data_IF_260733014211
#
_entry.id   IF_260733014211
#
_cell.length_a   1.000
_cell.length_b   1.000
_cell.length_c   1.000
_cell.angle_alpha   90.00
_cell.angle_beta   90.00
_cell.angle_gamma   90.00
#
_symmetry.space_group_name_H-M   'P 1'
#
loop_
_entity.id
_entity.type
_entity.pdbx_description
1 polymer ?
#
# COMPACT_ATOMS: atom_id res chain seq x y z
N UNK A 1 18.87 -3.02 -17.39
CA UNK A 1 18.95 -3.74 -16.37
C UNK A 1 18.74 -3.70 -15.37
N UNK A 2 19.35 -3.06 -14.39
CA UNK A 2 19.58 -2.96 -12.99
C UNK A 2 17.84 -2.16 -12.81
N UNK A 3 17.45 -1.39 -12.98
CA UNK A 3 16.27 -0.48 -13.44
C UNK A 3 15.30 -1.29 -13.30
N UNK A 4 15.61 -2.22 -14.61
CA UNK A 4 14.07 -3.54 -14.78
C UNK A 4 13.59 -4.00 -14.17
N UNK A 5 14.56 -4.70 -13.04
CA UNK A 5 14.89 -5.37 -12.02
C UNK A 5 14.42 -4.29 -10.54
N UNK A 6 14.63 -3.08 -10.30
CA UNK A 6 14.08 -3.30 -9.19
C UNK A 6 13.07 -2.39 -9.26
N UNK A 7 12.37 -2.17 -10.14
CA UNK A 7 10.77 -1.53 -10.40
C UNK A 7 9.94 -2.66 -10.46
N UNK A 8 10.58 -3.62 -11.04
CA UNK A 8 10.07 -5.14 -10.71
C UNK A 8 9.53 -6.07 -9.77
N UNK A 9 10.29 -5.56 -9.28
CA UNK A 9 10.84 -6.01 -7.50
C UNK A 9 9.91 -5.20 -6.85
N UNK A 10 9.87 -3.62 -6.52
CA UNK A 10 8.73 -3.19 -5.92
C UNK A 10 7.77 -3.25 -6.25
N UNK A 11 7.13 -3.64 -7.05
CA UNK A 11 6.09 -4.05 -7.55
C UNK A 11 5.58 -5.00 -6.79
N UNK A 12 6.28 -6.23 -6.85
CA UNK A 12 6.12 -7.73 -6.32
C UNK A 12 6.24 -7.94 -4.72
N UNK A 13 7.25 -6.60 -4.15
CA UNK A 13 7.24 -6.52 -3.16
C UNK A 13 5.96 -5.73 -2.01
N UNK A 14 5.25 -5.13 -3.02
CA UNK A 14 3.87 -4.23 -2.54
C UNK A 14 2.66 -5.55 -2.63
N UNK A 15 2.68 -6.75 -3.28
CA UNK A 15 1.94 -8.13 -3.43
C UNK A 15 1.32 -7.85 -4.93
N UNK A 16 1.99 -7.64 -5.79
CA UNK A 16 1.57 -7.80 -6.84
C UNK A 16 1.91 -8.97 -7.26
N UNK A 17 1.11 -9.89 -7.73
CA UNK A 17 1.40 -11.20 -8.16
C UNK A 17 2.20 -11.69 -9.64
N UNK A 18 3.13 -12.16 -9.88
CA UNK A 18 4.39 -11.89 -10.60
C UNK A 18 3.10 -12.53 -12.40
N UNK A 19 2.38 -13.16 -12.24
CA UNK A 19 1.62 -13.77 -13.42
C UNK A 19 0.65 -12.68 -14.01
N UNK A 20 0.65 -11.55 -12.98
CA UNK A 20 -0.35 -10.18 -13.45
C UNK A 20 0.54 -9.34 -14.30
N UNK A 21 2.48 -10.03 -14.29
CA UNK A 21 2.86 -8.37 -14.80
C UNK A 21 4.20 -9.20 -15.71
N UNK A 22 4.42 -8.41 -16.56
CA UNK A 22 5.21 -8.69 -17.93
C UNK A 22 6.15 -7.35 -17.87
N UNK A 23 7.25 -7.51 -18.51
CA UNK A 23 8.02 -6.61 -19.13
C UNK A 23 7.58 -6.70 -20.88
N UNK A 24 7.46 -5.66 -20.97
CA UNK A 24 7.93 -5.74 -23.08
C UNK A 24 8.96 -4.81 -23.04
N UNK A 25 9.79 -4.90 -24.09
CA UNK A 25 10.62 -4.65 -24.74
C UNK A 25 10.15 -3.81 -26.00
N UNK A 26 10.46 -2.48 -26.08
CA UNK A 26 9.72 -1.69 -27.57
C UNK A 26 10.17 -1.88 -28.82
N UNK A 27 9.27 -2.00 -29.38
CA UNK A 27 10.04 -2.41 -30.98
C UNK A 27 10.75 -1.36 -31.64
N UNK A 28 11.95 -0.87 -32.87
CA UNK A 28 12.53 -0.21 -32.79
C UNK A 28 11.44 0.90 -33.91
N UNK A 29 10.09 0.66 -33.92
CA UNK A 29 8.98 1.50 -34.53
C UNK A 29 9.12 1.94 -33.85
N UNK A 30 8.53 1.95 -31.94
CA UNK A 30 7.79 2.71 -31.17
C UNK A 30 8.58 3.37 -30.14
N UNK A 31 9.94 3.15 -30.76
CA UNK A 31 10.88 4.12 -29.84
C UNK A 31 10.66 5.69 -29.93
N UNK A 32 10.66 6.06 -29.22
CA UNK A 32 10.80 7.60 -28.85
C UNK A 32 12.31 8.20 -29.84
N UNK A 33 12.47 8.98 -30.92
CA UNK A 33 13.77 9.21 -31.68
C UNK A 33 15.04 9.57 -30.55
N UNK A 34 15.07 9.55 -29.60
CA UNK A 34 16.13 9.59 -28.62
C UNK A 34 16.25 9.10 -27.76
N UNK A 35 14.90 7.85 -27.76
CA UNK A 35 15.08 6.45 -26.65
C UNK A 35 16.12 5.47 -27.50
N UNK A 36 17.43 5.08 -27.17
CA UNK A 36 18.13 3.97 -27.03
C UNK A 36 17.53 2.38 -26.98
N UNK A 37 16.67 2.37 -26.20
CA UNK A 37 15.91 1.06 -25.50
C UNK A 37 14.80 1.67 -24.75
N UNK A 38 13.76 1.15 -24.82
CA UNK A 38 12.21 0.96 -24.04
C UNK A 38 11.85 -0.05 -23.24
N UNK A 39 11.87 -0.20 -21.76
CA UNK A 39 10.99 -1.08 -21.47
C UNK A 39 9.73 -0.96 -20.69
N UNK A 40 8.34 -1.76 -20.77
CA UNK A 40 7.55 -1.02 -20.10
C UNK A 40 7.16 -2.31 -19.57
N UNK A 41 6.81 -1.98 -18.00
CA UNK A 41 6.35 -3.32 -17.00
C UNK A 41 4.64 -2.90 -17.33
N UNK A 42 3.94 -3.66 -17.38
CA UNK A 42 2.61 -3.69 -18.25
C UNK A 42 1.79 -5.03 -17.18
N UNK A 43 0.72 -4.75 -16.17
CA UNK A 43 -0.48 -5.27 -15.88
C UNK A 43 -1.66 -5.77 -16.46
N UNK A 44 -1.88 -7.12 -15.93
CA UNK A 44 -2.62 -7.26 -16.21
C UNK A 44 -4.44 -7.36 -16.07
N UNK A 45 -4.77 -6.03 -16.29
CA UNK A 45 -5.92 -5.37 -15.70
C UNK A 45 -7.46 -6.57 -15.96
N UNK A 46 -8.18 -6.73 -14.96
CA UNK A 46 -9.44 -7.28 -15.19
C UNK A 46 -10.73 -7.44 -16.40
N UNK A 47 -10.18 -5.95 -16.85
CA UNK A 47 -11.33 -5.70 -17.57
C UNK A 47 -10.38 -5.26 -19.26
N UNK A 48 -8.68 -5.78 -19.10
CA UNK A 48 -8.26 -5.61 -20.73
C UNK A 48 -7.35 -6.11 -20.32
N UNK A 49 -6.72 -6.72 -21.40
CA UNK A 49 -5.51 -7.29 -21.52
C UNK A 49 -3.93 -7.03 -21.10
N UNK A 50 -3.44 -5.99 -21.15
CA UNK A 50 -1.90 -5.62 -20.58
C UNK A 50 -2.06 -3.76 -20.83
N UNK A 51 -1.88 -3.11 -19.54
CA UNK A 51 -2.44 -1.72 -19.45
C UNK A 51 -0.86 -1.34 -19.16
N UNK A 52 0.51 -0.48 -19.35
CA UNK A 52 1.54 0.03 -18.92
C UNK A 52 1.47 1.02 -18.12
N UNK A 53 2.01 0.46 -16.80
CA UNK A 53 1.98 0.85 -15.52
C UNK A 53 3.61 2.01 -15.07
N UNK A 54 4.65 1.46 -15.66
CA UNK A 54 6.01 1.79 -15.45
C UNK A 54 6.93 1.97 -16.56
N UNK A 55 7.20 3.04 -17.45
CA UNK A 55 8.03 3.02 -18.33
C UNK A 55 9.66 3.18 -18.15
N UNK A 56 10.57 2.29 -18.48
CA UNK A 56 11.75 2.47 -18.22
C UNK A 56 12.90 2.64 -19.68
N UNK A 57 12.97 3.95 -19.69
CA UNK A 57 13.65 4.36 -20.69
C UNK A 57 14.96 4.46 -20.95
N UNK A 58 15.62 4.02 -21.69
CA UNK A 58 17.53 5.15 -21.95
C UNK A 58 17.51 6.08 -22.94
N UNK A 59 17.20 7.44 -22.32
CA UNK A 59 17.30 8.23 -23.10
C UNK A 59 18.39 9.37 -23.51
N UNK A 60 19.70 8.34 -23.12
CA UNK A 60 21.44 8.98 -23.51
C UNK A 60 21.40 10.16 -22.98
N UNK A 61 21.86 11.09 -23.57
CA UNK A 61 22.49 12.56 -23.32
C UNK A 61 21.20 13.73 -23.73
N UNK A 62 20.50 13.05 -24.55
CA UNK A 62 19.73 13.88 -25.63
C UNK A 62 19.02 14.75 -24.62
N UNK A 63 18.25 14.31 -23.59
CA UNK A 63 17.73 16.16 -22.64
C UNK A 63 18.59 16.84 -22.16
N UNK A 64 19.78 16.54 -21.85
CA UNK A 64 20.63 17.79 -21.04
C UNK A 64 21.19 18.05 -22.07
N UNK A 65 21.80 17.69 -23.35
CA UNK A 65 22.19 18.08 -24.52
C UNK A 65 21.14 19.54 -24.67
N UNK A 66 20.04 19.08 -25.20
CA UNK A 66 18.64 20.06 -25.74
C UNK A 66 18.88 21.36 -24.69
N UNK A 67 18.88 21.18 -23.54
CA UNK A 67 18.54 22.12 -22.32
C UNK A 67 20.19 23.27 -22.23
N UNK A 68 21.26 22.34 -22.56
CA UNK A 68 22.24 22.71 -22.85
C UNK A 68 22.63 24.01 -24.02
N UNK A 69 21.97 23.61 -24.90
CA UNK A 69 22.04 24.57 -26.12
C UNK A 69 20.53 25.19 -25.59
N UNK A 70 20.00 25.09 -25.73
CA UNK A 70 18.92 26.59 -25.65
C UNK A 70 18.99 27.53 -24.18
N UNK A 71 20.40 27.00 -23.11
CA UNK A 71 20.24 27.76 -22.40
C UNK A 71 21.63 28.55 -22.33
N UNK A 72 22.41 27.88 -22.95
CA UNK A 72 23.57 28.14 -23.05
C UNK A 72 24.69 28.12 -21.73
N UNK A 73 23.67 27.49 -20.88
CA UNK A 73 24.46 26.55 -19.65
C UNK A 73 25.24 25.70 -19.63
N UNK A 74 26.17 25.27 -18.83
CA UNK A 74 27.06 23.56 -18.66
C UNK A 74 25.97 23.20 -18.37
N UNK A 75 25.74 21.89 -18.54
CA UNK A 75 25.75 20.80 -18.16
C UNK A 75 26.35 19.53 -17.85
N UNK A 76 27.26 19.81 -18.16
CA UNK A 76 28.20 18.93 -18.42
C UNK A 76 28.76 18.22 -17.10
N UNK A 77 29.48 16.94 -16.55
CA UNK A 77 29.82 16.44 -15.46
C UNK A 77 31.46 16.25 -15.64
N UNK A 78 31.72 16.59 -15.01
CA UNK A 78 33.40 16.53 -14.56
C UNK A 78 33.96 15.50 -14.07
N UNK A 79 34.04 14.12 -14.43
CA UNK A 79 34.74 12.92 -13.82
C UNK A 79 35.94 12.67 -13.25
N UNK A 80 35.92 13.13 -12.11
CA UNK A 80 37.54 13.03 -11.50
C UNK A 80 38.70 12.04 -11.61
N UNK A 81 37.73 11.02 -12.05
CA UNK A 81 38.69 9.44 -12.70
C UNK A 81 39.15 9.85 -13.96
N UNK A 82 38.17 10.12 -14.83
CA UNK A 82 38.88 9.91 -16.09
C UNK A 82 39.35 11.69 -16.66
N UNK A 83 39.21 12.56 -16.05
CA UNK A 83 39.53 13.79 -16.19
C UNK A 83 38.57 14.46 -17.18
N UNK A 84 37.41 13.91 -17.69
CA UNK A 84 36.64 14.43 -18.70
C UNK A 84 35.15 15.10 -18.83
N UNK A 85 35.11 15.59 -19.38
CA UNK A 85 33.55 16.61 -19.48
C UNK A 85 32.55 15.87 -20.22
N UNK A 86 31.89 15.07 -20.06
CA UNK A 86 30.94 14.74 -20.80
C UNK A 86 29.03 15.38 -20.30
N UNK A 87 28.39 15.13 -21.20
CA UNK A 87 26.87 15.24 -20.78
C UNK A 87 26.49 13.58 -20.37
N UNK A 88 25.93 13.42 -19.43
CA UNK A 88 25.55 12.06 -18.65
C UNK A 88 24.42 11.59 -19.37
N UNK A 89 23.91 10.69 -18.96
CA UNK A 89 23.00 9.32 -19.97
C UNK A 89 22.15 9.35 -19.28
N UNK A 90 20.71 9.68 -19.35
CA UNK A 90 19.48 9.31 -18.43
C UNK A 90 18.88 8.50 -18.56
N UNK A 91 18.55 7.73 -17.57
CA UNK A 91 17.85 6.62 -17.52
C UNK A 91 16.48 6.44 -16.68
N UNK A 92 15.54 6.55 -16.96
CA UNK A 92 13.78 7.17 -16.89
C UNK A 92 12.80 5.77 -16.91
N UNK A 93 13.03 6.01 -15.07
CA UNK A 93 12.14 4.76 -14.49
C UNK A 93 10.36 6.11 -14.41
N UNK A 94 9.68 5.97 -15.41
CA UNK A 94 8.64 6.46 -15.17
C UNK A 94 7.01 6.33 -15.02
N UNK A 95 6.82 6.07 -13.84
CA UNK A 95 5.42 5.03 -13.05
C UNK A 95 4.31 6.40 -13.25
N UNK A 96 2.99 5.89 -13.79
CA UNK A 96 1.82 6.28 -13.63
C UNK A 96 1.00 6.11 -12.63
N UNK A 97 1.10 7.12 -11.65
CA UNK A 97 0.83 6.90 -10.21
C UNK A 97 -0.59 6.42 -10.36
N UNK A 98 -1.43 7.17 -11.29
CA UNK A 98 -3.07 6.53 -11.15
C UNK A 98 -3.57 5.34 -11.31
N UNK A 99 -2.42 4.68 -12.23
CA UNK A 99 -2.23 3.37 -13.10
C UNK A 99 -1.70 2.10 -11.72
N UNK A 100 -0.63 2.62 -11.36
CA UNK A 100 -0.44 2.01 -10.37
C UNK A 100 -1.44 1.74 -8.83
N UNK A 101 -1.81 2.77 -8.79
CA UNK A 101 -2.98 2.73 -7.51
C UNK A 101 -4.22 1.90 -8.16
N UNK A 102 -4.44 2.49 -9.30
CA UNK A 102 -5.68 0.88 -9.74
C UNK A 102 -5.17 -0.45 -10.12
N UNK A 103 -3.97 -0.91 -10.41
CA UNK A 103 -3.65 -1.76 -10.34
C UNK A 103 -3.74 -2.53 -8.59
N UNK A 104 -3.05 -2.09 -8.00
CA UNK A 104 -2.94 -2.16 -6.38
C UNK A 104 -4.68 -2.70 -6.35
N UNK A 105 -5.14 -1.88 -6.66
CA UNK A 105 -6.93 -2.14 -5.86
C UNK A 105 -7.52 -3.37 -7.12
N UNK A 106 -7.30 -3.60 -7.78
CA UNK A 106 -7.31 -4.53 -8.66
C UNK A 106 -6.67 -6.14 -8.19
N UNK A 107 -5.31 -5.85 -7.55
CA UNK A 107 -5.07 -7.23 -7.26
C UNK A 107 -5.50 -7.44 -5.82
N UNK A 108 -5.62 -6.41 -4.65
CA UNK A 108 -5.97 -6.29 -3.64
C UNK A 108 -7.67 -6.95 -3.74
N UNK A 109 -8.33 -6.90 -4.46
CA UNK A 109 -10.16 -6.97 -4.60
C UNK A 109 -10.21 -8.32 -4.14
N UNK A 110 -10.70 -8.94 -3.21
CA UNK A 110 -11.15 -10.64 -2.81
C UNK A 110 -12.77 -10.43 -2.49
N UNK A 111 -13.32 -11.08 -2.86
CA UNK A 111 -14.65 -11.63 -2.51
C UNK A 111 -14.62 -13.23 -2.12
N UNK A 112 -14.72 -13.29 -0.27
CA UNK A 112 -14.53 -14.21 0.32
C UNK A 112 -16.00 -14.70 0.31
N UNK A 113 -16.17 -15.99 0.33
CA UNK A 113 -17.30 -16.62 0.92
C UNK A 113 -16.71 -17.25 2.38
N UNK A 114 -17.59 -16.83 3.59
CA UNK A 114 -17.18 -17.64 4.78
C UNK A 114 -18.81 -18.10 4.98
N UNK A 115 -18.12 -19.65 5.69
CA UNK A 115 -19.01 -20.17 5.98
C UNK A 115 -18.75 -20.38 7.59
N UNK A 116 -19.99 -20.56 7.94
CA UNK A 116 -20.28 -20.66 9.58
C UNK A 116 -20.33 -22.06 10.03
N UNK A 117 -20.23 -22.05 11.76
CA UNK A 117 -20.38 -23.66 12.01
C UNK A 117 -21.78 -24.49 12.01
N UNK A 118 -22.46 -23.89 11.07
CA UNK A 118 -24.06 -24.47 10.70
C UNK A 118 -23.87 -24.13 9.60
N UNK A 119 -22.72 -24.02 8.75
CA UNK A 119 -22.99 -24.42 7.03
C UNK A 119 -23.44 -23.17 6.32
N UNK A 120 -23.91 -22.12 6.75
CA UNK A 120 -24.23 -20.57 6.56
C UNK A 120 -23.22 -20.18 5.72
N UNK A 121 -23.42 -19.68 4.65
CA UNK A 121 -22.68 -18.73 3.77
C UNK A 121 -22.83 -17.56 3.63
N UNK A 122 -21.86 -16.76 4.16
CA UNK A 122 -21.93 -15.43 3.72
C UNK A 122 -21.00 -14.91 3.35
N UNK A 123 -21.13 -13.93 2.93
CA UNK A 123 -19.46 -13.24 1.63
C UNK A 123 -19.37 -11.56 2.33
N UNK A 124 -17.89 -11.92 2.53
CA UNK A 124 -17.27 -10.40 2.70
C UNK A 124 -16.80 -10.10 0.95
N UNK A 125 -16.80 -8.87 0.63
CA UNK A 125 -15.53 -8.03 -0.40
C UNK A 125 -14.55 -7.68 0.82
N UNK A 126 -13.59 -8.23 0.57
CA UNK A 126 -12.01 -7.54 1.10
C UNK A 126 -10.86 -6.85 0.55
N UNK A 127 -10.19 -5.63 0.62
CA UNK A 127 -8.98 -5.34 -0.05
C UNK A 127 -7.86 -5.70 0.73
N UNK A 128 -7.37 -6.74 -0.05
CA UNK A 128 -6.02 -7.35 0.70
C UNK A 128 -4.89 -6.56 0.28
N UNK A 129 -4.93 -4.84 0.65
CA UNK A 129 -4.08 -4.11 0.13
C UNK A 129 -2.73 -4.32 1.15
N UNK A 130 -1.43 -4.61 0.35
CA UNK A 130 -0.05 -4.75 1.61
C UNK A 130 -0.71 -3.58 2.78
N UNK A 131 0.03 -3.66 3.56
CA UNK A 131 -0.26 -2.97 5.07
C UNK A 131 0.23 -1.80 4.57
N UNK A 132 1.86 -1.80 4.07
CA UNK A 132 2.08 -0.20 3.60
C UNK A 132 1.72 0.59 2.76
N UNK A 133 0.63 -0.04 2.26
CA UNK A 133 -0.24 0.99 1.35
C UNK A 133 -1.81 0.91 1.86
N UNK A 134 -2.27 0.82 2.84
CA UNK A 134 -3.66 0.81 3.24
C UNK A 134 -3.97 2.25 3.85
N UNK A 135 -4.45 2.77 3.23
CA UNK A 135 -4.84 4.20 3.73
C UNK A 135 -5.37 4.32 5.27
N UNK A 136 -6.04 3.54 5.79
CA UNK A 136 -5.97 3.51 7.26
C UNK A 136 -4.91 2.13 7.80
N UNK A 137 -4.02 2.38 9.27
CA UNK A 137 -3.59 1.18 9.45
C UNK A 137 -4.03 0.65 10.41
N UNK A 138 -4.84 1.38 11.40
CA UNK A 138 -5.32 0.94 12.18
C UNK A 138 -7.26 1.07 12.13
N UNK A 139 -8.24 0.67 13.12
CA UNK A 139 -9.98 1.35 12.91
C UNK A 139 -9.81 1.23 14.72
N UNK A 140 -10.23 2.25 15.54
CA UNK A 140 -10.72 1.74 16.99
C UNK A 140 -12.16 1.96 17.02
N UNK A 141 -12.87 0.46 17.51
CA UNK A 141 -14.13 0.24 16.97
C UNK A 141 -14.74 0.33 18.56
N UNK A 142 -15.34 1.02 19.33
CA UNK A 142 -16.00 0.39 20.26
C UNK A 142 -17.31 -0.29 20.60
N UNK A 143 -17.44 -1.02 21.24
CA UNK A 143 -18.41 -2.40 21.38
C UNK A 143 -19.46 -1.48 21.38
N UNK A 144 -19.75 -0.82 22.61
CA UNK A 144 -21.13 -0.08 22.35
C UNK A 144 -20.74 1.29 22.57
N UNK A 145 -21.50 1.83 21.99
CA UNK A 145 -21.30 3.55 22.25
C UNK A 145 -20.92 4.64 23.83
N UNK A 146 -21.20 3.33 24.84
CA UNK A 146 -20.99 3.70 25.88
C UNK A 146 -19.40 3.89 26.35
N UNK A 147 -18.79 3.30 25.51
CA UNK A 147 -17.26 3.10 25.07
C UNK A 147 -16.39 4.30 24.40
N UNK A 148 -17.30 5.08 23.98
CA UNK A 148 -16.43 5.94 23.10
C UNK A 148 -15.41 7.13 23.40
N UNK A 149 -15.83 7.25 24.63
CA UNK A 149 -14.47 8.04 25.07
C UNK A 149 -13.07 7.32 25.10
N UNK A 150 -13.50 6.08 25.93
CA UNK A 150 -11.90 5.64 25.95
C UNK A 150 -11.44 4.87 24.61
N UNK A 151 -12.24 4.58 23.58
CA UNK A 151 -12.13 4.58 22.21
C UNK A 151 -11.40 5.32 21.62
N UNK A 152 -12.00 6.93 21.56
CA UNK A 152 -11.31 8.28 21.51
C UNK A 152 -10.22 8.27 21.78
N UNK A 153 -9.60 8.43 22.88
CA UNK A 153 -8.62 8.15 23.62
C UNK A 153 -7.33 7.35 22.96
N UNK A 154 -7.46 6.24 22.79
CA UNK A 154 -6.96 5.09 21.99
C UNK A 154 -6.24 5.51 20.97
N UNK A 155 -7.77 6.15 20.10
CA UNK A 155 -7.31 6.39 18.76
C UNK A 155 -6.65 7.67 18.82
N UNK A 156 -6.87 8.02 19.55
CA UNK A 156 -6.30 9.71 19.32
C UNK A 156 -4.71 9.84 19.52
N UNK A 157 -4.51 8.90 20.60
CA UNK A 157 -2.89 8.05 20.97
C UNK A 157 -2.19 8.13 19.69
N UNK A 158 -3.16 6.82 18.91
CA UNK A 158 -2.58 6.21 18.35
C UNK A 158 -2.50 6.49 16.77
N UNK A 159 -3.18 7.86 16.80
CA UNK A 159 -3.27 9.20 15.65
C UNK A 159 -2.20 9.96 15.17
N UNK A 160 -1.41 10.34 16.37
CA UNK A 160 -0.25 10.22 16.05
C UNK A 160 1.20 10.39 15.32
N UNK A 161 1.26 8.76 14.98
CA UNK A 161 1.98 8.23 14.39
C UNK A 161 1.82 7.39 13.22
N UNK A 162 0.10 7.41 13.32
CA UNK A 162 -0.71 6.09 11.95
C UNK A 162 -1.79 7.04 11.34
N UNK A 163 -2.03 6.51 10.54
CA UNK A 163 -3.80 7.39 9.75
C UNK A 163 -4.32 6.11 10.31
N UNK A 164 -5.78 6.56 11.63
CA UNK A 164 -6.24 5.49 12.51
C UNK A 164 -7.99 5.67 12.15
N UNK A 165 -8.81 5.24 11.77
CA UNK A 165 -9.96 5.37 11.92
C UNK A 165 -10.46 5.24 13.09
N UNK A 166 -11.97 5.56 13.39
CA UNK A 166 -12.99 5.65 14.43
C UNK A 166 -14.33 5.38 13.94
N UNK A 167 -15.09 4.30 14.48
CA UNK A 167 -16.53 4.47 14.01
C UNK A 167 -17.37 3.43 15.10
N UNK A 168 -18.40 4.13 15.46
CA UNK A 168 -19.15 3.55 16.35
C UNK A 168 -20.31 3.52 15.95
N UNK A 169 -20.82 3.22 14.86
CA UNK A 169 -22.24 3.34 13.90
C UNK A 169 -22.56 1.63 13.58
N UNK A 170 -23.50 1.31 14.18
CA UNK A 170 -24.40 -0.37 14.29
C UNK A 170 -23.20 -1.52 14.84
N UNK A 171 -24.09 -2.69 14.43
CA UNK A 171 -22.97 -3.84 14.98
C UNK A 171 -21.59 -3.44 14.94
N UNK A 172 -20.57 -4.38 16.00
CA UNK A 172 -19.42 -4.38 15.56
C UNK A 172 -18.97 -5.27 14.24
N UNK A 173 -20.01 -5.95 14.00
CA UNK A 173 -19.53 -7.00 12.61
C UNK A 173 -19.58 -6.43 11.41
N UNK A 174 -20.66 -4.94 11.73
CA UNK A 174 -20.97 -4.28 10.39
C UNK A 174 -19.54 -3.11 9.91
N UNK A 175 -18.98 -3.20 11.28
CA UNK A 175 -18.01 -1.80 11.58
C UNK A 175 -16.80 -2.56 10.63
N UNK A 176 -16.70 -3.83 11.40
CA UNK A 176 -15.49 -4.78 10.74
C UNK A 176 -15.67 -5.23 9.41
N UNK A 177 -17.01 -5.32 8.70
CA UNK A 177 -16.95 -5.15 7.17
C UNK A 177 -16.28 -3.84 5.95
N UNK A 178 -17.06 -3.02 6.95
CA UNK A 178 -16.87 -1.59 6.32
C UNK A 178 -15.16 -1.30 6.37
N UNK A 179 -14.27 -1.81 6.98
CA UNK A 179 -12.98 -1.77 7.72
C UNK A 179 -11.81 -2.68 6.33
N UNK A 180 -12.40 -3.56 6.51
CA UNK A 180 -12.19 -4.94 5.78
C UNK A 180 -12.72 -4.72 4.05
N UNK A 181 -13.65 -4.04 4.08
CA UNK A 181 -13.78 -2.90 2.56
C UNK A 181 -12.70 -2.32 1.71
N UNK A 182 -12.79 -1.26 2.88
CA UNK A 182 -11.46 -0.14 2.67
C UNK A 182 -10.22 -0.55 2.89
N UNK A 183 -9.87 -2.15 3.25
CA UNK A 183 -8.39 -3.14 3.20
C UNK A 183 -8.01 -2.17 4.69
N UNK A 184 -8.25 -1.86 5.81
CA UNK A 184 -7.86 -1.25 6.82
C UNK A 184 -7.00 -2.81 7.55
N UNK A 185 -5.98 -3.25 8.03
CA UNK A 185 -4.82 -4.26 7.96
C UNK A 185 -5.58 -4.49 9.51
N UNK A 186 -5.80 -3.63 10.48
CA UNK A 186 -6.29 -3.65 11.85
C UNK A 186 -7.32 -3.42 12.61
N UNK A 187 -8.01 -3.93 13.33
CA UNK A 187 -9.32 -3.52 13.80
C UNK A 187 -8.79 -3.52 15.61
N UNK A 188 -9.25 -2.38 15.87
CA UNK A 188 -9.27 -2.56 17.43
C UNK A 188 -10.26 -2.45 18.09
N UNK A 189 -10.59 -3.44 18.89
CA UNK A 189 -12.01 -3.55 19.63
C UNK A 189 -11.63 -3.08 21.31
N UNK A 190 -12.64 -1.59 21.14
CA UNK A 190 -12.51 -1.47 22.95
C UNK A 190 -14.00 -2.21 23.37
N UNK A 191 -13.70 -3.27 24.16
CA UNK A 191 -14.81 -3.69 25.10
C UNK A 191 -14.70 -3.32 26.86
N UNK A 192 -16.24 -3.58 27.72
CA UNK A 192 -16.30 -3.23 28.65
C UNK A 192 -15.25 -4.09 29.68
N UNK A 193 -14.51 -4.85 29.42
CA UNK A 193 -13.39 -5.54 29.68
C UNK A 193 -12.20 -4.48 30.38
N UNK A 194 -11.93 -3.91 28.73
CA UNK A 194 -10.96 -3.04 29.26
C UNK A 194 -10.96 -1.51 29.69
N UNK A 195 -12.57 -1.31 30.27
CA UNK A 195 -12.82 -0.29 31.01
C UNK A 195 -13.14 -0.79 32.37
N UNK A 196 -13.28 -2.05 32.53
CA UNK A 196 -13.79 -2.71 33.78
C UNK A 196 -15.03 -1.81 34.12
N UNK A 197 -16.12 -2.18 35.68
CA UNK A 197 -16.96 -1.53 35.96
C UNK A 197 -16.63 -1.83 37.63
N UNK A 198 -17.78 -1.22 38.39
CA UNK A 198 -17.81 -1.63 40.32
C UNK A 198 -17.94 -2.96 40.41
N UNK A 199 -17.78 -4.21 39.88
CA UNK A 199 -17.43 -5.15 40.13
C UNK A 199 -16.57 -6.08 39.36
N UNK A 200 -16.09 -6.00 38.32
CA UNK A 200 -14.90 -6.45 37.52
C UNK A 200 -13.53 -5.22 37.09
N UNK A 201 -12.39 -5.67 37.50
CA UNK A 201 -11.50 -4.77 37.51
C UNK A 201 -11.03 -4.37 36.31
N UNK A 202 -10.71 -3.34 35.13
CA UNK A 202 -10.25 -3.26 33.90
C UNK A 202 -8.83 -3.94 34.04
N UNK A 203 -8.98 -4.50 32.37
CA UNK A 203 -7.59 -5.61 32.46
C UNK A 203 -6.81 -4.25 31.55
N UNK A 204 -7.24 -3.11 30.83
CA UNK A 204 -6.62 -2.18 30.35
C UNK A 204 -5.85 -2.74 28.43
N UNK A 205 -6.86 -4.16 28.56
CA UNK A 205 -6.43 -4.53 27.22
C UNK A 205 -7.25 -4.13 25.74
N UNK A 206 -7.00 -4.50 25.00
CA UNK A 206 -8.03 -4.67 23.67
C UNK A 206 -7.89 -5.60 22.64
N UNK A 207 -8.66 -5.64 22.14
CA UNK A 207 -8.83 -7.01 21.05
C UNK A 207 -8.60 -6.57 19.66
N UNK A 208 -7.73 -6.80 18.96
CA UNK A 208 -6.98 -6.86 17.83
C UNK A 208 -7.29 -7.58 17.05
N UNK A 209 -8.28 -7.78 16.03
CA UNK A 209 -8.76 -8.20 14.64
C UNK A 209 -7.67 -8.19 13.51
N UNK A 210 -7.24 -9.06 13.18
CA UNK A 210 -6.44 -8.99 11.59
C UNK A 210 -7.19 -8.90 10.56
N UNK A 211 -7.34 -7.85 9.43
CA UNK A 211 -7.72 -8.06 8.09
C UNK A 211 -8.04 -9.71 7.79
N UNK A 212 -7.40 -10.30 7.34
CA UNK A 212 -6.86 -10.84 6.03
C UNK A 212 -7.45 -12.39 7.36
N UNK A 213 -6.90 -12.83 8.04
CA UNK A 213 -7.01 -13.85 8.83
C UNK A 213 -7.82 -14.12 9.99
N UNK A 214 -8.78 -12.87 10.15
CA UNK A 214 -10.12 -12.30 10.90
C UNK A 214 -9.56 -13.04 12.55
N UNK A 215 -8.40 -13.72 12.84
CA UNK A 215 -8.05 -13.90 14.00
C UNK A 215 -8.34 -13.45 14.85
N UNK A 216 -8.31 -12.76 16.13
CA UNK A 216 -8.50 -12.08 17.32
C UNK A 216 -7.35 -12.41 18.41
N UNK A 217 -6.84 -11.34 18.98
CA UNK A 217 -6.10 -11.24 19.66
C UNK A 217 -6.13 -10.26 21.23
N UNK A 218 -6.70 -10.84 22.26
CA UNK A 218 -6.08 -9.59 23.64
C UNK A 218 -4.71 -9.09 23.55
N UNK A 219 -4.42 -7.52 23.61
CA UNK A 219 -2.87 -7.09 23.70
C UNK A 219 -3.49 -6.12 24.76
N UNK A 220 -2.66 -5.75 25.54
CA UNK A 220 -2.69 -4.68 26.35
C UNK A 220 -2.31 -3.14 25.65
N UNK A 221 -3.29 -2.72 26.03
CA UNK A 221 -2.58 -0.97 25.34
C UNK A 221 -1.67 -0.46 24.72
N UNK A 222 -0.76 -0.51 25.85
CA UNK A 222 0.63 -0.46 25.97
C UNK A 222 1.45 -0.61 24.76
N UNK A 223 1.07 -1.79 23.91
CA UNK A 223 1.77 -2.80 22.84
C UNK A 223 0.91 -2.45 21.92
N UNK A 224 0.01 -1.59 21.96
CA UNK A 224 -0.71 -1.47 20.36
C UNK A 224 0.30 -0.74 19.38
N UNK A 225 0.66 0.14 19.61
CA UNK A 225 1.70 1.46 19.09
C UNK A 225 2.90 0.10 18.13
N UNK A 226 3.61 -0.85 18.96
CA UNK A 226 4.64 -1.39 18.46
C UNK A 226 4.50 -2.53 17.70
N UNK A 227 2.86 -2.42 18.15
CA UNK A 227 2.02 -4.26 17.17
C UNK A 227 2.16 -3.40 15.77
N UNK A 228 1.27 -2.01 15.63
CA UNK A 228 0.82 -1.85 14.40
C UNK A 228 2.29 -1.21 14.02
N UNK A 229 2.95 -0.78 14.55
CA UNK A 229 4.13 -0.19 13.94
C UNK A 229 5.00 -1.74 12.81
N UNK A 230 4.75 -2.42 13.67
CA UNK A 230 5.69 -3.87 13.12
C UNK A 230 4.66 -4.63 11.83
N UNK A 231 3.51 -4.38 12.19
CA UNK A 231 2.50 -4.97 11.20
C UNK A 231 2.55 -4.17 9.74
N UNK A 232 3.01 -2.80 9.30
CA UNK A 232 2.98 -1.92 8.55
C UNK A 232 4.01 -1.65 8.22
N UNK A 233 5.52 -1.94 9.06
CA UNK A 233 6.77 -1.98 8.50
C UNK A 233 6.85 -2.15 6.49
N UNK A 234 7.12 -1.05 5.69
CA UNK A 234 7.89 -1.29 4.50
C UNK A 234 9.22 -1.88 4.40
#
# INVERSE_FOLDING_TARGET
AYWKDFCKNWLLSLGIKEENLRLRDHEPAELAFYSRATTDIEYAFPFTDWGELWGIADRTNYDLGRHQEASGKSLEYFDPDTNEHYIPYVIEPSLGADRVALAFLCEAYDEEVLTDDKGKEDKRVVLRLHPALAPYKAAVLPLSKKLGDKAMEIRNELAKDFMVDYDDAGSIGKRYRRQDEIGTPLCITVDFQTVGDDKVEADNCVTVRDRDTMEQIRLPISELKDYIAKKVAF
#
